data_IF_418960511885
#
_entry.id   IF_418960511885
#
_cell.length_a   1.000
_cell.length_b   1.000
_cell.length_c   1.000
_cell.angle_alpha   90.00
_cell.angle_beta   90.00
_cell.angle_gamma   90.00
#
_symmetry.space_group_name_H-M   'P 1'
#
loop_
_entity.id
_entity.type
_entity.pdbx_description
1 polymer ?
#
# COMPACT_ATOMS: atom_id res chain seq x y z
N UNK A 1 2.85 -71.86 17.02
CA UNK A 1 2.55 -71.49 15.69
C UNK A 1 1.44 -70.40 15.31
N UNK A 2 0.81 -69.97 16.36
CA UNK A 2 0.19 -68.53 16.81
C UNK A 2 1.29 -67.29 17.35
N UNK A 3 2.05 -67.41 18.02
CA UNK A 3 3.15 -66.61 18.90
C UNK A 3 3.65 -66.21 17.95
N UNK A 4 4.88 -67.35 16.29
CA UNK A 4 5.60 -66.68 15.90
C UNK A 4 4.95 -66.00 14.94
N UNK A 5 3.66 -65.68 13.98
CA UNK A 5 2.90 -65.10 13.54
C UNK A 5 2.91 -63.81 14.00
N UNK A 6 2.78 -63.53 15.13
CA UNK A 6 2.59 -62.19 16.18
C UNK A 6 4.09 -61.59 15.95
N UNK A 7 4.67 -62.70 16.06
CA UNK A 7 6.42 -61.76 16.33
C UNK A 7 6.71 -61.49 14.97
N UNK A 8 6.63 -61.98 14.14
CA UNK A 8 6.94 -61.68 12.25
C UNK A 8 5.96 -60.72 12.01
N UNK A 9 4.93 -60.29 12.62
CA UNK A 9 4.09 -59.23 11.99
C UNK A 9 4.67 -57.89 12.68
N UNK A 10 4.71 -58.29 13.95
CA UNK A 10 5.57 -56.87 14.80
C UNK A 10 7.10 -56.38 14.04
N UNK A 11 7.95 -57.39 14.10
CA UNK A 11 9.42 -57.17 13.57
C UNK A 11 8.95 -56.59 11.77
N UNK A 12 8.01 -57.01 11.09
CA UNK A 12 7.79 -55.89 9.75
C UNK A 12 7.46 -54.89 9.92
N UNK A 13 6.41 -55.06 10.86
CA UNK A 13 5.75 -53.27 11.49
C UNK A 13 7.17 -52.73 11.62
N UNK A 14 7.83 -53.08 12.88
CA UNK A 14 9.06 -52.15 13.07
C UNK A 14 10.32 -51.93 12.38
N UNK A 15 10.61 -53.10 11.02
CA UNK A 15 11.12 -52.73 9.84
C UNK A 15 10.67 -51.43 8.95
N UNK A 16 9.27 -51.96 9.14
CA UNK A 16 8.90 -50.42 8.26
C UNK A 16 8.45 -49.02 8.92
N UNK A 17 8.65 -49.14 10.12
CA UNK A 17 8.63 -47.68 10.62
C UNK A 17 10.13 -47.35 10.81
N UNK A 18 11.16 -48.30 10.64
CA UNK A 18 12.34 -47.99 10.52
C UNK A 18 12.80 -47.21 9.12
N UNK A 19 12.62 -47.80 8.23
CA UNK A 19 12.66 -47.66 6.45
C UNK A 19 11.70 -46.24 6.52
N UNK A 20 10.67 -45.41 6.93
CA UNK A 20 9.89 -44.79 6.48
C UNK A 20 10.54 -43.44 7.82
N UNK A 21 10.85 -43.79 8.88
CA UNK A 21 11.86 -43.08 9.44
C UNK A 21 13.08 -42.60 9.06
N UNK A 22 13.90 -43.07 7.92
CA UNK A 22 15.28 -43.06 6.96
C UNK A 22 14.46 -42.51 6.33
N UNK A 23 13.79 -42.60 5.63
CA UNK A 23 12.82 -41.73 4.45
C UNK A 23 12.56 -39.93 4.98
N UNK A 24 12.08 -40.16 5.89
CA UNK A 24 11.75 -38.43 6.40
C UNK A 24 12.62 -38.20 6.74
N UNK A 25 13.80 -38.68 7.46
CA UNK A 25 14.96 -37.75 7.94
C UNK A 25 15.94 -37.34 6.57
N UNK A 26 16.02 -38.34 5.57
CA UNK A 26 16.41 -37.74 4.38
C UNK A 26 15.71 -36.98 3.33
N UNK A 27 14.24 -36.99 3.57
CA UNK A 27 13.51 -35.59 2.89
C UNK A 27 13.88 -34.73 4.00
N UNK A 28 13.90 -34.52 5.22
CA UNK A 28 14.20 -33.64 6.17
C UNK A 28 15.41 -33.08 6.11
N UNK A 29 17.17 -33.09 5.36
CA UNK A 29 17.93 -33.04 5.36
C UNK A 29 18.20 -32.10 3.98
N UNK A 30 17.06 -32.78 3.20
CA UNK A 30 16.90 -32.15 1.90
C UNK A 30 16.51 -30.72 2.33
N UNK A 31 15.47 -30.61 3.18
CA UNK A 31 14.59 -29.01 3.22
C UNK A 31 15.68 -28.64 3.81
N UNK A 32 16.58 -28.76 4.69
CA UNK A 32 17.25 -28.16 5.69
C UNK A 32 18.44 -27.73 4.50
N UNK A 33 18.87 -28.46 3.23
CA UNK A 33 20.05 -27.91 2.63
C UNK A 33 18.95 -27.11 1.75
N UNK A 34 18.01 -27.45 1.10
CA UNK A 34 17.26 -25.72 0.44
C UNK A 34 16.91 -24.66 1.42
N UNK A 35 16.85 -24.69 2.51
CA UNK A 35 16.36 -23.71 2.91
C UNK A 35 17.98 -22.93 3.35
N UNK A 36 19.13 -23.65 3.56
CA UNK A 36 20.44 -22.88 3.72
C UNK A 36 20.30 -22.00 2.17
N UNK A 37 20.42 -23.08 1.04
CA UNK A 37 20.14 -22.21 0.05
C UNK A 37 19.62 -20.74 -0.58
N UNK A 38 18.19 -21.26 0.24
CA UNK A 38 17.47 -19.59 -0.14
C UNK A 38 18.32 -18.57 0.44
N UNK A 39 18.67 -18.89 2.25
CA UNK A 39 18.84 -17.89 2.96
C UNK A 39 20.17 -17.05 1.95
N UNK A 40 20.87 -17.72 1.62
CA UNK A 40 22.68 -17.52 1.25
C UNK A 40 21.78 -16.60 -0.16
N UNK A 41 21.07 -17.06 -1.40
CA UNK A 41 20.52 -16.39 -2.04
C UNK A 41 19.38 -14.87 -1.36
N UNK A 42 18.93 -14.51 -0.07
CA UNK A 42 18.78 -13.83 0.18
C UNK A 42 19.78 -12.57 0.64
N UNK A 43 20.41 -13.25 0.99
CA UNK A 43 21.48 -12.64 1.37
C UNK A 43 22.64 -11.75 0.22
N UNK A 44 22.14 -12.38 -0.77
CA UNK A 44 22.71 -12.08 -2.35
C UNK A 44 22.41 -10.58 -2.70
N UNK A 45 20.81 -11.10 -2.26
CA UNK A 45 20.47 -10.45 -2.97
C UNK A 45 20.01 -8.65 -2.17
N UNK A 46 19.65 -9.08 -0.83
CA UNK A 46 20.13 -7.45 -0.21
C UNK A 46 21.07 -7.25 -0.35
N UNK A 47 22.23 -7.62 -0.24
CA UNK A 47 23.97 -7.01 -1.05
C UNK A 47 23.71 -6.21 -1.87
N UNK A 48 22.74 -7.09 -3.12
CA UNK A 48 22.62 -6.04 -4.36
C UNK A 48 21.59 -4.99 -4.75
N UNK A 49 20.41 -4.95 -3.46
CA UNK A 49 19.69 -3.62 -3.25
C UNK A 49 20.49 -2.91 -2.23
N UNK A 50 21.38 -3.13 -1.65
CA UNK A 50 22.15 -2.19 -0.78
C UNK A 50 23.05 -1.15 -1.80
N UNK A 51 23.53 -2.01 -2.92
CA UNK A 51 24.47 -1.50 -3.98
C UNK A 51 23.34 -0.70 -4.71
N UNK A 52 22.37 -1.02 -5.33
CA UNK A 52 21.23 -0.34 -6.39
C UNK A 52 21.50 1.21 -5.59
N UNK A 53 20.52 0.92 -4.35
CA UNK A 53 20.30 2.02 -3.68
C UNK A 53 21.55 3.32 -3.00
N UNK A 54 22.39 2.76 -2.91
CA UNK A 54 23.46 3.72 -3.03
C UNK A 54 24.24 4.25 -4.91
N UNK A 55 23.43 3.42 -5.57
CA UNK A 55 23.71 4.01 -7.40
C UNK A 55 22.94 4.78 -6.90
N UNK A 56 21.75 4.91 -6.70
CA UNK A 56 20.47 5.91 -6.47
C UNK A 56 21.09 6.90 -5.84
N UNK A 57 21.36 6.75 -4.53
CA UNK A 57 21.83 8.16 -4.07
C UNK A 57 22.87 8.65 -4.66
N UNK A 58 23.89 8.24 -5.45
CA UNK A 58 24.76 9.15 -6.37
C UNK A 58 24.14 9.76 -7.28
N UNK A 59 23.47 9.30 -8.05
CA UNK A 59 22.47 9.65 -9.10
C UNK A 59 21.77 10.74 -8.71
N UNK A 60 21.12 10.66 -7.98
CA UNK A 60 20.24 11.83 -7.41
C UNK A 60 20.73 12.82 -6.83
N UNK A 61 22.18 12.46 -6.34
CA UNK A 61 23.01 13.78 -5.56
C UNK A 61 23.81 14.38 -6.93
N UNK A 62 24.69 13.63 -8.01
CA UNK A 62 24.58 14.37 -9.37
C UNK A 62 23.86 15.15 -10.08
N UNK A 63 22.56 14.44 -9.75
CA UNK A 63 21.20 15.30 -11.02
C UNK A 63 21.27 16.78 -10.29
N UNK A 64 20.83 16.61 -8.42
CA UNK A 64 20.57 17.79 -7.92
C UNK A 64 21.62 18.84 -8.04
N UNK A 65 23.11 18.29 -8.01
CA UNK A 65 23.72 19.39 -8.49
C UNK A 65 23.85 20.10 -9.56
N UNK A 66 23.68 19.41 -10.42
CA UNK A 66 23.23 20.30 -11.85
C UNK A 66 22.35 21.43 -12.40
N UNK A 67 21.05 21.06 -10.96
CA UNK A 67 19.89 21.50 -11.21
C UNK A 67 20.23 23.54 -10.49
N UNK A 68 21.30 23.23 -9.70
CA UNK A 68 21.54 24.79 -8.86
C UNK A 68 22.89 25.45 -9.94
N UNK A 69 22.58 24.98 -10.83
CA UNK A 69 23.77 26.22 -12.08
C UNK A 69 23.08 27.30 -13.11
N UNK A 70 21.79 26.39 -13.45
CA UNK A 70 20.64 27.13 -14.20
C UNK A 70 20.23 28.89 -14.07
N UNK A 71 20.25 29.55 -12.82
CA UNK A 71 20.13 30.81 -12.69
C UNK A 71 21.49 31.80 -12.45
N UNK A 72 22.02 32.25 -13.87
CA UNK A 72 22.18 33.43 -13.55
C UNK A 72 22.84 33.51 -15.23
N UNK A 73 22.00 33.58 -16.45
CA UNK A 73 22.63 34.13 -17.36
C UNK A 73 20.74 35.17 -18.31
N UNK A 74 20.35 36.32 -18.09
CA UNK A 74 19.28 36.52 -18.58
C UNK A 74 19.21 38.38 -18.28
N UNK A 75 20.70 38.52 -18.24
CA UNK A 75 20.78 40.48 -17.99
C UNK A 75 21.98 40.64 -18.99
N UNK A 76 22.38 40.14 -19.90
CA UNK A 76 23.53 40.74 -20.85
C UNK A 76 23.23 40.58 -22.25
N UNK A 77 22.02 40.92 -22.89
CA UNK A 77 22.25 41.09 -24.50
C UNK A 77 20.88 41.80 -24.63
N UNK A 78 20.95 42.93 -24.49
CA UNK A 78 20.00 44.26 -25.34
C UNK A 78 20.39 45.58 -24.57
N UNK A 79 21.89 45.86 -25.13
CA UNK A 79 21.91 47.53 -25.50
C UNK A 79 22.54 47.46 -27.05
N UNK A 80 21.78 47.99 -27.74
CA UNK A 80 22.23 48.99 -28.94
C UNK A 80 20.97 49.38 -29.54
N UNK A 81 20.79 50.13 -30.03
CA UNK A 81 20.85 51.29 -30.90
C UNK A 81 19.19 51.83 -31.67
N UNK A 82 18.73 52.92 -31.48
CA UNK A 82 18.45 53.84 -32.34
C UNK A 82 16.92 53.92 -31.96
N UNK A 83 16.78 55.38 -31.41
CA UNK A 83 16.10 56.35 -31.94
C UNK A 83 14.98 56.47 -32.93
N UNK A 84 13.81 56.58 -33.13
CA UNK A 84 13.18 57.98 -33.53
C UNK A 84 11.89 57.79 -33.50
N UNK A 85 10.96 58.89 -33.46
CA UNK A 85 9.17 59.09 -34.41
C UNK A 85 8.77 58.60 -33.39
N UNK A 86 7.69 59.37 -32.35
CA UNK A 86 6.99 59.99 -32.53
C UNK A 86 6.18 61.01 -31.67
N UNK A 87 6.45 62.49 -31.73
CA UNK A 87 5.92 63.52 -31.26
C UNK A 87 4.67 63.35 -31.98
N UNK A 88 3.82 63.55 -32.02
CA UNK A 88 2.47 64.66 -32.12
C UNK A 88 1.33 64.10 -31.33
N UNK A 89 0.53 64.70 -29.81
CA UNK A 89 -0.45 65.24 -30.14
C UNK A 89 -0.39 65.54 -27.89
N UNK A 90 -0.66 66.88 -28.26
CA UNK A 90 -1.14 67.63 -26.83
C UNK A 90 -2.69 68.15 -27.12
N UNK A 91 -3.29 68.05 -26.00
CA UNK A 91 -4.30 69.13 -25.68
C UNK A 91 -5.37 68.66 -26.70
N UNK A 92 -6.83 68.81 -25.61
CA UNK A 92 -7.44 69.73 -24.70
C UNK A 92 -8.81 68.82 -24.20
N UNK A 93 -9.27 68.83 -23.41
CA UNK A 93 -10.43 69.04 -22.54
C UNK A 93 -11.62 68.03 -23.00
N UNK A 94 -12.73 67.20 -22.45
CA UNK A 94 -13.84 68.25 -21.06
C UNK A 94 -14.37 66.98 -20.73
N UNK A 95 -14.83 67.58 -19.14
CA UNK A 95 -15.81 66.82 -18.37
C UNK A 95 -16.94 66.85 -19.05
N UNK A 96 -17.51 65.21 -19.35
CA UNK A 96 -19.14 65.22 -19.01
C UNK A 96 -19.33 63.62 -18.47
N UNK A 97 -20.69 63.62 -17.35
CA UNK A 97 -21.00 62.69 -16.96
C UNK A 97 -21.43 61.58 -17.91
N UNK A 98 -21.73 60.29 -18.09
CA UNK A 98 -23.03 59.36 -17.94
C UNK A 98 -23.24 57.80 -17.51
N UNK A 99 -24.27 57.93 -16.29
CA UNK A 99 -25.25 57.13 -16.07
C UNK A 99 -24.59 55.44 -16.33
N UNK A 100 -24.55 54.88 -15.04
CA UNK A 100 -24.23 53.33 -15.36
C UNK A 100 -26.09 53.06 -14.63
N UNK A 101 -26.58 52.68 -15.66
CA UNK A 101 -27.58 51.53 -15.05
C UNK A 101 -27.41 50.21 -15.30
N UNK A 102 -27.73 49.01 -14.08
CA UNK A 102 -27.32 48.07 -14.33
C UNK A 102 -28.67 46.85 -14.56
N UNK A 103 -28.24 45.40 -15.18
CA UNK A 103 -29.04 44.43 -15.62
C UNK A 103 -28.75 43.04 -14.76
N UNK A 104 -30.06 43.21 -13.99
CA UNK A 104 -30.48 41.93 -12.86
C UNK A 104 -30.30 40.23 -14.10
N UNK A 105 -29.63 39.61 -13.20
CA UNK A 105 -30.54 38.58 -13.23
C UNK A 105 -30.39 37.24 -12.12
N UNK A 106 -31.04 37.19 -11.60
CA UNK A 106 -31.43 36.03 -10.22
C UNK A 106 -30.73 34.94 -10.87
N UNK A 107 -30.21 33.97 -10.04
CA UNK A 107 -30.29 32.22 -9.31
C UNK A 107 -30.03 31.89 -8.39
N UNK A 108 -30.93 32.08 -7.61
CA UNK A 108 -30.53 31.48 -5.92
C UNK A 108 -30.57 30.12 -5.72
N UNK A 109 -29.98 29.38 -5.42
CA UNK A 109 -29.86 27.64 -4.89
C UNK A 109 -30.04 28.18 -3.48
N UNK A 110 -31.02 27.64 -2.34
CA UNK A 110 -31.11 27.50 -1.60
C UNK A 110 -30.22 26.29 -0.55
N UNK A 111 -29.79 26.65 0.45
CA UNK A 111 -29.63 25.68 1.67
C UNK A 111 -29.19 26.37 2.83
N UNK A 112 -31.04 26.16 3.30
CA UNK A 112 -31.00 26.05 4.68
C UNK A 112 -29.72 26.82 6.13
N UNK A 113 -29.58 27.99 6.52
CA UNK A 113 -28.89 27.84 8.03
C UNK A 113 -30.24 27.76 9.17
N UNK A 114 -30.15 27.13 9.76
CA UNK A 114 -30.76 27.07 11.31
C UNK A 114 -30.10 27.59 12.11
N UNK A 115 -30.49 28.56 12.55
CA UNK A 115 -29.31 28.97 14.03
C UNK A 115 -29.97 28.55 15.17
N UNK A 116 -29.35 28.22 16.20
CA UNK A 116 -29.63 28.70 17.93
C UNK A 116 -28.42 28.19 18.52
N UNK A 117 -27.76 28.44 19.37
CA UNK A 117 -28.43 29.74 20.46
C UNK A 117 -26.88 29.87 21.31
N UNK A 118 -26.41 31.18 21.75
CA UNK A 118 -25.55 31.41 23.29
C UNK A 118 -24.51 30.68 23.48
N UNK A 119 -23.28 31.61 23.43
CA UNK A 119 -22.73 31.76 24.72
C UNK A 119 -21.42 32.32 24.39
N UNK A 120 -20.97 33.42 25.47
CA UNK A 120 -20.01 34.54 25.02
C UNK A 120 -18.71 34.45 26.00
N UNK A 121 -17.69 34.67 25.15
CA UNK A 121 -16.49 34.77 25.87
C UNK A 121 -15.51 33.86 25.70
N UNK A 122 -14.27 33.99 25.97
CA UNK A 122 -13.11 34.94 25.66
C UNK A 122 -11.56 34.34 24.33
N UNK A 123 -11.00 35.19 24.03
CA UNK A 123 -9.88 34.98 23.18
C UNK A 123 -8.95 34.44 24.42
N UNK A 124 -8.11 33.11 23.68
CA UNK A 124 -6.71 32.84 24.53
C UNK A 124 -5.69 32.30 23.61
N UNK A 125 -5.15 32.21 22.93
CA UNK A 125 -4.37 31.31 22.23
C UNK A 125 -3.58 30.75 23.15
N UNK A 126 -3.46 29.52 22.75
CA UNK A 126 -2.58 28.31 23.52
C UNK A 126 -2.23 27.18 22.57
N UNK A 127 -1.37 27.06 21.71
CA UNK A 127 -0.07 26.29 21.00
C UNK A 127 -0.34 25.34 22.37
N UNK A 128 -0.81 23.91 22.17
CA UNK A 128 -0.75 22.90 23.27
C UNK A 128 -0.56 21.58 22.27
N UNK A 129 0.15 21.45 21.57
CA UNK A 129 0.80 20.41 20.71
C UNK A 129 1.09 19.56 22.23
N UNK A 130 0.15 18.77 22.44
CA UNK A 130 0.48 17.48 23.14
C UNK A 130 -0.48 16.91 23.27
N UNK A 131 -1.19 16.15 22.31
CA UNK A 131 -1.75 15.12 21.78
C UNK A 131 -1.31 13.45 21.77
N UNK A 132 -1.61 13.00 23.03
CA UNK A 132 -1.21 11.13 23.04
C UNK A 132 -2.15 10.78 21.71
N UNK A 133 -1.49 9.95 21.56
CA UNK A 133 -1.47 8.49 21.80
C UNK A 133 -3.03 7.84 20.70
N UNK A 134 -3.18 8.45 19.68
CA UNK A 134 -4.52 7.92 18.53
C UNK A 134 -3.57 7.70 17.46
N UNK A 135 -3.45 5.87 18.01
CA UNK A 135 -2.49 5.27 16.24
C UNK A 135 -3.74 5.56 15.38
N UNK A 136 -3.29 6.38 14.64
CA UNK A 136 -3.55 6.54 13.41
C UNK A 136 -3.18 5.54 12.03
N UNK A 137 -3.90 4.31 11.84
CA UNK A 137 -4.31 3.03 11.58
C UNK A 137 -3.69 3.69 9.76
N UNK A 138 -2.51 3.80 9.02
CA UNK A 138 -1.73 4.34 7.99
C UNK A 138 -2.84 2.98 7.24
N UNK A 139 -3.58 3.18 6.02
CA UNK A 139 -4.09 2.64 5.23
C UNK A 139 -2.86 2.08 3.87
N UNK A 140 -2.39 1.02 4.09
CA UNK A 140 -1.54 0.20 3.02
C UNK A 140 -2.03 1.13 1.39
N UNK A 141 -0.87 1.30 1.62
CA UNK A 141 -1.27 1.88 -0.38
C UNK A 141 -1.13 0.93 -1.26
N UNK A 142 -2.08 0.96 -2.54
CA UNK A 142 -2.60 0.14 -3.68
C UNK A 142 -1.50 0.19 -4.64
N UNK A 143 -0.44 -1.21 -4.63
CA UNK A 143 0.18 -1.63 -5.52
C UNK A 143 -0.25 -2.02 -6.95
N UNK A 144 -0.14 -1.43 -7.83
CA UNK A 144 -1.12 -1.69 -9.40
C UNK A 144 0.00 -2.51 -10.16
N UNK A 145 1.42 -2.32 -10.11
CA UNK A 145 2.23 -3.35 -10.65
C UNK A 145 3.18 -3.80 -10.21
N UNK A 146 2.45 -5.01 -9.37
CA UNK A 146 3.44 -5.81 -8.02
C UNK A 146 3.80 -7.21 -9.22
N UNK A 147 5.15 -7.71 -9.24
CA UNK A 147 5.69 -8.48 -9.78
C UNK A 147 4.94 -9.93 -9.44
N UNK A 148 4.45 -10.92 -10.31
CA UNK A 148 4.01 -12.13 -9.79
C UNK A 148 4.90 -12.75 -9.55
N UNK A 149 5.10 -13.66 -8.15
CA UNK A 149 6.12 -14.04 -7.08
C UNK A 149 5.71 -15.66 -7.61
N UNK A 150 4.59 -15.98 -7.48
CA UNK A 150 3.58 -17.00 -7.56
C UNK A 150 2.66 -17.49 -8.58
N UNK A 151 2.08 -18.26 -8.70
CA UNK A 151 0.78 -18.68 -9.44
C UNK A 151 -0.10 -19.95 -7.93
N UNK A 152 -0.14 -19.54 -6.37
CA UNK A 152 -0.33 -20.05 -6.01
C UNK A 152 -2.31 -20.36 -5.68
N UNK A 153 -2.70 -19.14 -6.36
CA UNK A 153 -4.46 -18.74 -6.03
C UNK A 153 -4.50 -18.39 -7.24
N UNK A 154 -4.56 -19.28 -8.40
CA UNK A 154 -4.84 -19.59 -9.83
C UNK A 154 -6.25 -19.65 -9.97
N UNK A 155 -6.30 -21.14 -9.19
CA UNK A 155 -7.32 -21.84 -9.15
C UNK A 155 -8.34 -21.37 -7.75
N UNK A 156 -8.22 -20.90 -7.55
CA UNK A 156 -8.54 -19.99 -5.83
C UNK A 156 -9.73 -19.97 -5.88
N UNK A 157 -10.85 -19.64 -4.91
CA UNK A 157 -11.47 -18.18 -5.00
C UNK A 157 -10.92 -17.62 -4.02
N UNK A 158 -11.58 -16.22 -3.83
CA UNK A 158 -10.83 -15.12 -2.93
C UNK A 158 -11.30 -15.63 -1.75
N UNK A 159 -12.42 -16.29 -0.97
CA UNK A 159 -11.80 -16.42 0.26
C UNK A 159 -10.96 -17.64 0.83
N UNK A 160 -10.64 -18.28 0.01
CA UNK A 160 -9.61 -19.39 0.23
C UNK A 160 -8.25 -19.06 0.10
N UNK A 161 -8.28 -18.35 -0.78
CA UNK A 161 -6.55 -17.49 -1.21
C UNK A 161 -6.77 -16.90 0.51
N UNK A 162 -7.43 -15.82 0.61
CA UNK A 162 -7.47 -15.21 1.76
C UNK A 162 -7.73 -15.80 3.11
N UNK A 163 -8.14 -16.70 3.34
CA UNK A 163 -7.83 -17.65 4.71
C UNK A 163 -6.89 -18.31 4.73
N UNK A 164 -6.07 -18.31 3.69
CA UNK A 164 -4.30 -18.40 3.53
C UNK A 164 -3.92 -17.47 3.73
N UNK A 165 -3.70 -15.89 3.36
CA UNK A 165 -3.07 -15.11 3.38
C UNK A 165 -3.24 -14.63 4.85
N UNK A 166 -4.74 -15.13 5.93
CA UNK A 166 -5.24 -14.19 7.00
C UNK A 166 -4.30 -15.62 8.13
N UNK A 167 -4.15 -16.41 7.87
CA UNK A 167 -3.65 -17.63 8.47
C UNK A 167 -2.26 -17.22 8.73
N UNK A 168 -1.26 -17.20 7.45
CA UNK A 168 -0.09 -17.11 7.27
C UNK A 168 0.39 -16.19 8.25
N UNK A 169 -0.30 -14.66 7.84
CA UNK A 169 -0.08 -13.38 8.64
C UNK A 169 -0.43 -13.15 10.23
N UNK A 170 -0.99 -14.61 10.39
CA UNK A 170 -1.41 -14.49 11.94
C UNK A 170 -2.26 -12.72 12.86
N UNK A 171 -2.33 -11.80 11.60
CA UNK A 171 -2.54 -10.32 12.42
C UNK A 171 -3.83 -10.39 11.07
N UNK A 172 -5.07 -9.58 11.37
CA UNK A 172 -5.75 -8.56 11.18
C UNK A 172 -5.11 -7.90 9.43
N UNK A 173 -5.60 -8.34 8.85
CA UNK A 173 -4.73 -7.54 7.23
C UNK A 173 -6.31 -6.11 6.56
N UNK A 174 -5.71 -5.36 6.11
CA UNK A 174 -6.44 -4.06 5.28
C UNK A 174 -6.10 -5.02 3.90
N UNK A 175 -7.66 -4.42 3.43
CA UNK A 175 -8.36 -5.16 1.85
C UNK A 175 -7.07 -4.94 1.46
N UNK A 176 -6.81 -3.77 1.15
CA UNK A 176 -5.27 -3.43 -0.08
C UNK A 176 -4.58 -4.19 0.41
N UNK A 177 -3.83 -4.59 1.58
CA UNK A 177 -2.75 -5.56 1.90
C UNK A 177 -3.34 -6.81 1.28
N UNK A 178 -4.32 -7.37 1.62
CA UNK A 178 -4.80 -8.16 1.21
C UNK A 178 -5.10 -8.37 -0.53
N UNK A 179 -5.13 -7.64 -1.39
CA UNK A 179 -5.32 -7.20 -2.64
C UNK A 179 -3.79 -7.18 -3.37
N UNK A 180 -2.62 -6.67 -2.59
CA UNK A 180 -1.41 -6.65 -2.87
C UNK A 180 -0.88 -8.06 -3.24
N UNK A 181 -0.94 -8.92 -1.84
CA UNK A 181 -0.77 -10.29 -1.52
C UNK A 181 -1.07 -11.47 -2.55
N UNK A 182 -2.34 -11.04 -2.86
CA UNK A 182 -3.18 -11.96 -3.54
C UNK A 182 -2.85 -11.46 -5.18
N UNK A 183 -2.60 -10.06 -5.40
CA UNK A 183 -1.72 -10.20 -6.92
C UNK A 183 -0.08 -10.97 -6.88
N UNK A 184 0.77 -10.45 -6.01
CA UNK A 184 1.85 -11.36 -5.99
C UNK A 184 1.52 -12.46 -6.00
N UNK A 185 0.74 -13.27 -5.60
CA UNK A 185 0.66 -14.54 -5.17
C UNK A 185 -0.38 -15.53 -6.75
N UNK A 186 -0.13 -13.88 -7.93
CA UNK A 186 -0.82 -14.99 -9.24
C UNK A 186 -2.43 -15.23 -9.46
N UNK A 187 -3.34 -14.54 -8.02
CA UNK A 187 -4.39 -14.23 -7.78
C UNK A 187 -5.38 -13.58 -8.82
N UNK A 188 -6.01 -13.91 -10.30
CA UNK A 188 -6.45 -13.43 -11.38
C UNK A 188 -7.64 -12.58 -11.21
N UNK A 189 -7.53 -11.07 -10.80
CA UNK A 189 -8.95 -9.94 -10.62
C UNK A 189 -9.01 -9.84 -12.21
N UNK A 190 -10.42 -10.13 -12.42
CA UNK A 190 -11.04 -9.80 -13.94
C UNK A 190 -11.88 -8.58 -13.77
N UNK A 191 -12.05 -7.37 -12.51
CA UNK A 191 -12.68 -6.70 -12.38
C UNK A 191 -11.94 -5.44 -12.06
N UNK A 192 -12.85 -4.53 -11.98
CA UNK A 192 -12.13 -2.76 -12.29
C UNK A 192 -11.73 -2.32 -10.54
N UNK A 193 -12.41 -3.05 -10.02
CA UNK A 193 -13.05 -2.64 -8.29
C UNK A 193 -12.50 -3.98 -7.48
N UNK A 194 -11.29 -4.37 -7.68
CA UNK A 194 -10.88 -5.78 -6.46
C UNK A 194 -11.16 -5.85 -5.16
N UNK A 195 -10.41 -4.70 -4.66
CA UNK A 195 -11.06 -4.34 -3.24
C UNK A 195 -12.38 -3.95 -2.53
N UNK A 196 -13.66 -3.63 -3.61
CA UNK A 196 -14.92 -3.91 -3.29
C UNK A 196 -14.94 -5.64 -3.47
N UNK A 197 -14.85 -6.28 -4.51
CA UNK A 197 -14.98 -7.47 -4.49
C UNK A 197 -14.44 -8.49 -3.52
N UNK A 198 -12.98 -8.10 -2.72
CA UNK A 198 -12.56 -8.72 -1.69
C UNK A 198 -13.36 -8.59 -0.34
N UNK A 199 -13.80 -7.37 0.01
CA UNK A 199 -14.72 -6.92 1.10
C UNK A 199 -15.36 -7.65 0.63
N UNK A 200 -16.56 -7.96 -0.17
CA UNK A 200 -17.57 -7.89 -0.05
C UNK A 200 -17.87 -9.53 -0.04
N UNK A 201 -16.91 -10.42 -0.47
CA UNK A 201 -16.63 -11.74 -0.76
C UNK A 201 -16.30 -12.09 1.02
N UNK A 202 -15.59 -11.10 1.79
CA UNK A 202 -15.10 -11.82 3.32
C UNK A 202 -16.31 -11.22 4.02
N UNK A 203 -16.85 -10.72 3.39
CA UNK A 203 -18.43 -10.06 4.84
C UNK A 203 -19.23 -11.43 4.27
N UNK A 204 -19.73 -11.49 3.38
CA UNK A 204 -20.53 -12.87 2.70
C UNK A 204 -20.03 -14.42 3.76
N UNK A 205 -19.03 -14.14 4.59
CA UNK A 205 -18.53 -15.60 4.85
C UNK A 205 -18.15 -15.43 6.10
N UNK A 206 -18.66 -16.14 6.97
CA UNK A 206 -18.52 -16.20 8.64
C UNK A 206 -17.59 -16.56 8.93
N UNK A 207 -16.60 -16.98 8.33
CA UNK A 207 -15.22 -17.83 8.84
C UNK A 207 -14.41 -16.25 8.92
N UNK A 208 -14.48 -14.84 8.42
CA UNK A 208 -14.14 -13.93 8.28
C UNK A 208 -14.94 -12.65 9.56
N UNK A 209 -14.42 -11.65 10.15
CA UNK A 209 -14.66 -10.67 11.15
C UNK A 209 -14.18 -9.09 10.67
N UNK A 210 -14.89 -8.52 10.11
CA UNK A 210 -14.29 -7.09 9.93
C UNK A 210 -14.02 -6.56 11.92
N UNK A 211 -12.90 -6.08 11.71
CA UNK A 211 -12.34 -5.52 13.00
C UNK A 211 -12.30 -4.17 13.00
N UNK A 212 -11.82 -3.50 11.58
CA UNK A 212 -11.97 -2.12 11.25
C UNK A 212 -12.19 -1.82 9.81
N UNK A 213 -12.47 -0.11 9.35
CA UNK A 213 -12.69 -0.15 8.09
C UNK A 213 -11.93 -0.79 7.55
N UNK A 214 -11.98 -1.25 6.39
CA UNK A 214 -11.71 -2.18 5.33
C UNK A 214 -10.82 -3.26 6.50
N UNK A 215 -10.75 -3.62 7.08
CA UNK A 215 -9.72 -4.66 8.01
C UNK A 215 -10.36 -5.86 8.12
N UNK A 216 -9.90 -7.05 7.96
CA UNK A 216 -10.39 -8.23 8.10
C UNK A 216 -9.53 -9.32 9.20
N UNK A 217 -10.24 -9.70 10.04
CA UNK A 217 -9.43 -10.97 10.93
C UNK A 217 -10.22 -12.40 10.30
N UNK A 218 -9.26 -13.48 10.58
CA UNK A 218 -10.19 -14.59 10.22
C UNK A 218 -10.83 -15.27 12.21
N UNK A 219 -12.01 -15.40 12.02
CA UNK A 219 -12.75 -15.80 13.64
C UNK A 219 -11.97 -16.92 13.67
N UNK A 220 -12.10 -18.21 13.11
CA UNK A 220 -11.38 -19.35 13.62
C UNK A 220 -9.99 -19.22 13.25
N UNK A 221 -9.33 -19.17 14.51
CA UNK A 221 -7.45 -19.67 14.46
C UNK A 221 -7.47 -20.66 15.47
N UNK A 222 -8.45 -21.55 14.95
CA UNK A 222 -7.94 -23.13 14.95
C UNK A 222 -7.61 -23.74 14.13
N UNK A 223 -6.16 -25.04 13.93
CA UNK A 223 -5.74 -25.64 15.25
C UNK A 223 -3.86 -25.23 15.29
N UNK A 224 -3.51 -24.49 14.93
CA UNK A 224 -2.14 -24.26 15.01
C UNK A 224 -1.86 -23.49 16.10
N UNK A 225 -2.19 -23.14 16.83
CA UNK A 225 -1.91 -21.79 18.37
C UNK A 225 -2.10 -22.82 19.56
N UNK A 226 -3.11 -24.10 19.55
CA UNK A 226 -2.83 -25.12 20.53
C UNK A 226 -1.52 -25.93 20.52
N UNK A 227 -0.98 -26.08 19.79
CA UNK A 227 0.41 -26.95 19.90
C UNK A 227 1.58 -25.80 20.23
N UNK A 228 1.83 -24.96 20.61
CA UNK A 228 3.34 -24.21 21.09
C UNK A 228 2.88 -24.24 22.78
#
# INVERSE_FOLDING_TARGET
>A
MVNENLISTLEQSLRQMRQARTQKVSRLREIETEAENLRSEIDALDGSSSQIETTIHSLLFTSHQNQGNRKNNYNEARETRDNQDNRDNRRNEDYDSHDYKPKTASNSNSYNSRQSSVVQMPRGGSNNNNSSGGMRHEIPTVEYDVEILSERFVDRTITQATTMLLREAGKPLHVNELYNRLRENGFPFTGNNPTISIAVSLNRNRRFRKVAPGTFDLVIRDASQAAS
#
